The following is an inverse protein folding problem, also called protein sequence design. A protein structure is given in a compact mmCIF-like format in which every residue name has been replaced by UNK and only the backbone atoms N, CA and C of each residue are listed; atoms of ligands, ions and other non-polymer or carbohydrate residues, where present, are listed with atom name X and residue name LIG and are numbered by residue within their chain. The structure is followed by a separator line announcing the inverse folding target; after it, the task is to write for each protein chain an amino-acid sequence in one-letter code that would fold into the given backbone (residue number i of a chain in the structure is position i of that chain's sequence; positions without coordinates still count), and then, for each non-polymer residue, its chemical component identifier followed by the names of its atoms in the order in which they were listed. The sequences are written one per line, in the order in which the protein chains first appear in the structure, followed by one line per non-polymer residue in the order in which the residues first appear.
data_IF_486935311881
#
_entry.id   IF_486935311881
#
_cell.length_a   1.000
_cell.length_b   1.000
_cell.length_c   1.000
_cell.angle_alpha   90.00
_cell.angle_beta   90.00
_cell.angle_gamma   90.00
#
_symmetry.space_group_name_H-M   'P 1'
#
loop_
_entity.id
_entity.type
_entity.pdbx_description
1 polymer ?
#
# COMPACT_ATOMS: atom_id res chain seq x y z
N UNK A 1 2.11 11.17 12.20
CA UNK A 1 1.45 10.59 13.14
C UNK A 1 0.12 10.14 13.02
N UNK A 2 -0.75 11.35 12.15
CA UNK A 2 -1.82 11.44 12.04
C UNK A 2 -2.38 10.51 10.86
N UNK A 3 -2.18 10.28 10.24
CA UNK A 3 -2.41 9.76 8.65
C UNK A 3 -2.39 8.18 9.23
N UNK A 4 -1.30 7.80 9.54
CA UNK A 4 -1.49 6.29 10.19
C UNK A 4 -2.35 5.87 10.92
N UNK A 5 -3.05 6.74 11.89
CA UNK A 5 -4.08 6.28 12.80
C UNK A 5 -5.86 6.66 12.09
N UNK A 6 -5.52 7.25 11.13
CA UNK A 6 -6.90 7.78 10.99
C UNK A 6 -7.05 6.77 9.29
N UNK A 7 -5.94 6.12 8.49
CA UNK A 7 -6.08 5.76 7.55
C UNK A 7 -6.05 6.97 6.28
N UNK A 8 -6.05 6.46 4.97
CA UNK A 8 -6.09 7.24 3.70
C UNK A 8 -6.86 6.61 2.68
N UNK A 9 -7.46 7.52 1.90
CA UNK A 9 -8.33 6.95 1.12
C UNK A 9 -7.37 7.13 -0.24
N UNK A 10 -7.87 6.24 -1.45
CA UNK A 10 -7.35 6.23 -2.50
C UNK A 10 -8.99 5.58 -3.52
N UNK A 11 -8.53 6.71 -4.98
CA UNK A 11 -9.62 6.51 -5.63
C UNK A 11 -9.39 4.58 -6.47
N UNK A 12 -10.49 4.30 -6.61
CA UNK A 12 -10.25 2.75 -6.87
C UNK A 12 -9.50 2.87 -8.13
N UNK A 13 -9.39 3.59 -9.21
CA UNK A 13 -9.08 3.57 -10.53
C UNK A 13 -7.60 4.31 -10.23
N UNK A 14 -7.31 4.53 -9.69
CA UNK A 14 -5.74 5.23 -8.83
C UNK A 14 -5.16 3.99 -8.56
N UNK A 15 -5.84 3.42 -7.50
CA UNK A 15 -5.40 1.77 -6.75
C UNK A 15 -4.61 1.06 -7.83
N UNK A 16 -6.12 0.53 -9.25
CA UNK A 16 -5.29 -0.32 -10.24
C UNK A 16 -4.69 -0.32 -10.86
N UNK A 17 -4.38 1.01 -11.03
CA UNK A 17 -3.28 1.68 -12.02
C UNK A 17 -2.10 1.45 -11.25
N UNK A 18 -1.90 1.96 -9.73
CA UNK A 18 -0.86 1.89 -9.03
C UNK A 18 -0.14 0.12 -8.72
N UNK A 19 -1.14 -0.50 -8.23
CA UNK A 19 -0.99 -1.97 -7.67
C UNK A 19 -0.19 -2.61 -8.76
N UNK A 20 -0.56 -2.28 -10.39
CA UNK A 20 0.62 -3.25 -10.90
C UNK A 20 1.96 -2.36 -11.04
N UNK A 21 2.32 -1.14 -10.57
CA UNK A 21 4.07 -0.96 -10.90
C UNK A 21 4.42 -0.66 -9.32
N UNK A 22 3.76 -0.60 -8.70
CA UNK A 22 4.35 -0.33 -7.03
C UNK A 22 3.79 -1.32 -5.97
N UNK A 23 4.81 -1.16 -5.29
CA UNK A 23 4.29 -2.45 -4.19
C UNK A 23 3.66 -1.01 -2.57
N UNK A 24 2.63 -1.93 -2.20
CA UNK A 24 1.51 -1.31 -1.29
C UNK A 24 0.68 0.28 -1.36
N UNK A 25 0.60 -0.30 -2.80
CA UNK A 25 -0.38 0.60 -3.62
C UNK A 25 -1.95 -0.04 -3.09
N UNK A 26 -2.24 -0.42 -2.24
CA UNK A 26 -3.54 -0.98 -2.14
C UNK A 26 -4.58 -0.75 -1.20
N UNK A 27 -5.66 -0.61 -1.22
CA UNK A 27 -6.44 0.18 -0.19
C UNK A 27 -6.21 -0.75 1.11
N UNK A 28 -6.27 -1.75 1.44
CA UNK A 28 -6.20 -2.56 2.86
C UNK A 28 -4.80 -2.16 3.70
N UNK A 29 -3.60 -2.57 2.65
CA UNK A 29 -2.25 -2.04 3.02
C UNK A 29 -1.67 -1.31 2.23
N UNK A 30 -1.19 0.11 2.54
CA UNK A 30 -0.60 0.93 1.96
C UNK A 30 0.53 1.14 2.38
N UNK A 31 1.71 0.98 1.73
CA UNK A 31 3.24 1.43 2.13
C UNK A 31 3.80 2.74 0.92
N UNK A 32 4.41 3.95 1.36
CA UNK A 32 5.00 4.68 0.71
C UNK A 32 5.73 5.76 1.51
N UNK A 33 6.35 6.38 1.04
CA UNK A 33 7.72 7.26 1.56
C UNK A 33 7.05 8.96 2.13
N UNK A 34 6.72 9.27 3.33
CA UNK A 34 7.13 10.79 3.38
C UNK A 34 8.53 11.53 3.91
N UNK A 35 8.71 12.35 2.62
CA UNK A 35 10.28 12.65 3.15
C UNK A 35 11.51 11.88 3.63
N UNK A 36 11.41 11.08 2.49
CA UNK A 36 12.00 9.76 2.73
C UNK A 36 12.12 8.41 4.08
N UNK A 37 10.89 9.00 4.43
CA UNK A 37 10.56 8.43 6.02
C UNK A 37 9.66 6.91 5.53
N UNK A 38 9.70 5.78 5.21
CA UNK A 38 8.59 4.69 5.37
C UNK A 38 7.64 4.98 6.40
N UNK A 39 6.37 4.94 5.52
CA UNK A 39 5.54 4.73 5.76
C UNK A 39 4.25 3.18 5.73
N UNK A 40 3.82 2.59 6.58
CA UNK A 40 3.10 1.56 6.45
C UNK A 40 1.54 1.84 7.39
N UNK A 41 0.79 2.05 6.54
CA UNK A 41 -0.51 1.77 6.65
C UNK A 41 -1.65 0.81 6.91
N UNK A 42 -1.94 0.02 7.77
CA UNK A 42 -3.17 -1.24 7.60
C UNK A 42 -4.55 -0.41 7.97
N UNK A 43 -4.89 0.20 6.42
CA UNK A 43 -5.83 0.62 6.52
C UNK A 43 -6.80 -0.59 6.79
N UNK A 44 -7.51 -0.66 7.82
CA UNK A 44 -8.52 -1.46 8.22
C UNK A 44 -9.90 -0.85 7.66
N UNK A 45 -11.16 -1.19 7.77
CA UNK A 45 -12.50 -0.87 7.62
C UNK A 45 -12.51 0.63 7.62
N UNK A 46 -11.48 1.27 8.10
CA UNK A 46 -12.06 2.67 8.63
C UNK A 46 -11.45 4.07 7.61
N UNK A 47 -11.50 3.90 6.18
CA UNK A 47 -10.88 4.27 5.28
C UNK A 47 -11.77 5.93 5.01
N UNK A 48 -13.49 4.83 4.43
CA UNK A 48 -14.06 5.83 3.82
C UNK A 48 -14.56 7.22 4.71
N UNK A 49 -13.91 7.34 6.36
CA UNK A 49 -14.04 8.80 6.92
C UNK A 49 -13.16 9.38 6.91
N UNK A 50 -12.04 8.46 6.21
CA UNK A 50 -10.46 9.06 6.71
C UNK A 50 -10.45 11.17 6.05
N UNK A 51 -9.95 12.06 6.07
CA UNK A 51 -10.43 13.05 5.92
C UNK A 51 -8.63 13.43 4.79
N UNK A 52 -7.97 12.18 4.92
CA UNK A 52 -6.88 12.08 3.94
C UNK A 52 -6.83 11.10 2.81
N UNK A 53 -6.64 11.88 1.50
CA UNK A 53 -6.54 11.02 0.46
C UNK A 53 -5.32 11.53 -0.36
N UNK A 54 -5.23 10.28 -1.07
CA UNK A 54 -3.87 10.40 -2.05
C UNK A 54 -4.75 10.87 -3.75
N UNK A 55 -3.99 11.33 -3.99
CA UNK A 55 -4.35 12.19 -5.21
C UNK A 55 -3.00 12.07 -6.38
N UNK A 56 -3.29 11.64 -7.70
CA UNK A 56 -1.78 12.15 -8.54
C UNK A 56 -1.76 13.60 -8.55
N UNK A 57 -0.40 13.91 -8.70
CA UNK A 57 0.01 15.18 -9.17
C UNK A 57 0.87 15.91 -10.02
N UNK A 58 0.78 16.37 -10.87
CA UNK A 58 2.17 16.82 -11.51
C UNK A 58 3.44 16.54 -11.66
N UNK A 59 4.02 16.25 -10.42
CA UNK A 59 4.86 15.50 -10.22
C UNK A 59 5.27 13.85 -9.60
N UNK A 60 4.18 13.47 -9.04
CA UNK A 60 3.48 11.76 -9.15
C UNK A 60 2.27 12.00 -7.89
N UNK A 61 2.40 11.88 -6.96
CA UNK A 61 1.22 11.60 -6.18
C UNK A 61 1.89 12.48 -4.41
N UNK A 62 0.59 13.22 -4.39
CA UNK A 62 0.77 13.58 -2.87
C UNK A 62 -0.59 12.95 -2.06
N UNK A 63 -0.72 13.46 -0.79
CA UNK A 63 -1.81 12.92 0.27
C UNK A 63 -1.92 14.44 0.08
N UNK A 64 -3.58 14.64 0.19
CA UNK A 64 -4.59 15.75 0.53
C UNK A 64 -5.27 15.68 2.03
N UNK A 65 -5.27 16.58 2.34
CA UNK A 65 -6.36 16.60 3.77
C UNK A 65 -7.48 17.84 3.45
N UNK A 66 -8.89 17.02 3.20
CA UNK A 66 -10.11 17.95 3.45
C UNK A 66 -9.81 18.70 1.57
N UNK A 67 -9.52 18.43 0.92
CA UNK A 67 -9.03 18.77 -0.38
C UNK A 67 -7.85 19.84 -0.21
N UNK A 68 -7.24 19.81 0.40
CA UNK A 68 -5.80 20.64 0.46
C UNK A 68 -4.90 19.66 0.14
N UNK A 69 -3.69 20.38 -0.20
CA UNK A 69 -2.28 19.69 -0.41
C UNK A 69 -1.75 19.31 1.19
N UNK A 70 -1.55 18.06 1.92
CA UNK A 70 -1.05 17.77 2.60
C UNK A 70 0.67 17.62 2.89
N UNK A 71 1.03 16.36 1.87
CA UNK A 71 2.32 16.00 2.06
C UNK A 71 2.58 15.23 0.55
N UNK A 72 3.63 15.13 -0.38
CA UNK A 72 4.56 14.30 -1.66
C UNK A 72 4.48 13.16 -0.76
N UNK A 73 4.18 12.19 -1.50
CA UNK A 73 4.46 10.98 -1.35
C UNK A 73 4.95 9.91 -2.67
N UNK A 74 6.24 8.96 -2.59
CA UNK A 74 6.49 8.29 -3.43
C UNK A 74 6.16 6.76 -3.12
N UNK A 75 5.68 5.87 -3.96
CA UNK A 75 5.73 4.40 -4.00
C UNK A 75 6.92 3.38 -4.15
N UNK A 76 6.99 2.62 -3.47
CA UNK A 76 8.03 2.05 -4.23
C UNK A 76 7.68 0.94 -5.32
N UNK A 77 8.93 1.19 -6.45
CA UNK A 77 8.67 0.45 -7.42
C UNK A 77 8.36 -1.07 -7.43
N UNK A 78 7.46 -1.80 -7.74
CA UNK A 78 7.45 -3.06 -7.68
C UNK A 78 9.13 -3.75 -7.96
N UNK A 79 9.14 -4.80 -7.47
CA UNK A 79 11.02 -4.83 -7.54
C UNK A 79 10.41 -6.54 -8.30
N UNK A 80 11.88 -6.69 -9.39
CA UNK A 80 11.32 -7.80 -10.53
C UNK A 80 11.18 -9.19 -9.62
N UNK A 81 12.01 -9.62 -8.52
CA UNK A 81 11.61 -10.76 -7.39
C UNK A 81 10.03 -11.20 -7.71
N UNK A 82 9.59 -10.45 -7.35
CA UNK A 82 7.97 -10.38 -7.11
C UNK A 82 7.63 -10.90 -8.09
N UNK A 83 8.19 -10.69 -9.36
CA UNK A 83 7.26 -12.16 -10.55
C UNK A 83 7.92 -13.45 -10.49
N UNK A 84 8.85 -13.70 -9.51
CA UNK A 84 9.45 -15.10 -9.67
C UNK A 84 8.72 -15.90 -8.97
N UNK A 85 9.10 -17.14 -9.53
CA UNK A 85 8.22 -18.36 -8.68
C UNK A 85 8.92 -18.83 -7.81
N UNK A 86 8.45 -19.95 -6.88
CA UNK A 86 8.84 -20.56 -6.06
C UNK A 86 9.10 -22.04 -6.63
N UNK A 87 9.78 -22.95 -6.21
CA UNK A 87 10.09 -24.48 -6.99
C UNK A 87 8.76 -25.14 -7.15
N UNK A 88 7.75 -24.74 -6.21
CA UNK A 88 5.84 -25.18 -6.49
C UNK A 88 5.19 -24.55 -7.18
N UNK A 89 5.68 -23.42 -8.26
CA UNK A 89 5.01 -22.53 -9.12
C UNK A 89 4.12 -21.22 -8.50
N UNK A 90 4.52 -20.92 -7.01
CA UNK A 90 4.38 -19.70 -6.43
C UNK A 90 4.78 -18.71 -6.38
N UNK A 91 3.75 -17.26 -7.18
CA UNK A 91 4.87 -16.52 -7.28
C UNK A 91 5.21 -15.64 -5.98
N UNK A 92 6.16 -14.75 -5.67
CA UNK A 92 6.77 -14.00 -4.85
C UNK A 92 5.94 -13.17 -4.00
N UNK A 93 5.39 -12.19 -4.99
CA UNK A 93 3.93 -11.50 -4.69
C UNK A 93 3.45 -12.26 -3.69
N UNK A 94 2.75 -13.17 -3.98
CA UNK A 94 1.94 -13.68 -3.01
C UNK A 94 2.35 -13.90 -1.40
N UNK A 95 3.45 -14.36 -1.44
CA UNK A 95 4.71 -14.62 0.16
C UNK A 95 5.14 -13.34 0.69
N UNK A 96 5.58 -12.61 -0.50
CA UNK A 96 5.99 -11.41 0.67
C UNK A 96 5.29 -9.73 0.18
N UNK A 97 5.65 -9.42 1.09
CA UNK A 97 4.77 -7.73 0.84
C UNK A 97 6.13 -6.95 1.47
N UNK A 98 6.43 -5.72 0.67
CA UNK A 98 7.72 -4.97 0.80
C UNK A 98 7.29 -3.56 1.32
N UNK A 99 7.78 -2.70 2.11
CA UNK A 99 7.36 -2.22 3.19
C UNK A 99 8.13 -0.62 2.74
N UNK A 100 9.73 -0.77 2.72
CA UNK A 100 10.57 -0.16 2.09
C UNK A 100 11.70 -0.71 1.33
N UNK A 101 12.64 -0.55 0.49
CA UNK A 101 13.85 -0.85 -0.11
C UNK A 101 14.70 -2.02 1.15
N UNK A 102 14.60 -2.47 0.87
CA UNK A 102 15.77 -3.89 1.87
C UNK A 102 14.70 -4.54 2.84
N UNK A 103 13.78 -4.00 2.72
CA UNK A 103 13.03 -4.24 3.82
C UNK A 103 11.79 -5.47 3.22
N UNK A 104 11.66 -6.39 2.87
CA UNK A 104 11.03 -7.37 2.58
C UNK A 104 10.16 -8.17 3.98
N UNK A 105 8.94 -7.80 4.15
CA UNK A 105 8.13 -8.78 4.96
C UNK A 105 7.60 -9.71 4.63
N UNK A 106 8.16 -11.26 4.53
CA UNK A 106 7.65 -12.50 4.69
C UNK A 106 6.40 -13.07 5.53
N UNK A 107 5.26 -13.03 4.95
CA UNK A 107 4.41 -13.32 5.72
C UNK A 107 4.66 -14.93 5.56
N UNK A 108 4.83 -15.30 6.10
CA UNK A 108 5.10 -17.42 5.53
C UNK A 108 3.47 -17.82 6.74
N UNK A 109 2.81 -17.27 6.81
CA UNK A 109 1.16 -18.01 6.76
C UNK A 109 0.28 -16.95 6.50
N UNK A 110 -0.34 -17.45 5.41
CA UNK A 110 -1.67 -16.95 4.95
C UNK A 110 -2.26 -18.07 5.40
N UNK A 111 -2.82 -18.09 6.43
CA UNK A 111 -3.85 -19.10 7.39
C UNK A 111 -5.18 -18.77 6.59
N UNK A 112 -5.69 -19.03 5.56
CA UNK A 112 -7.19 -18.53 5.45
C UNK A 112 -7.75 -18.40 6.54
N UNK A 113 -7.97 -16.97 7.10
CA UNK A 113 -9.32 -16.66 7.58
C UNK A 113 -10.65 -16.90 6.78
N UNK A 114 -10.82 -17.89 7.37
CA UNK A 114 -12.82 -18.06 7.00
C UNK A 114 -13.14 -17.17 7.92
N UNK A 115 -13.73 -16.47 7.72
CA UNK A 115 -14.53 -15.46 8.57
C UNK A 115 -16.21 -15.78 7.88
N UNK A 116 -16.45 -16.67 7.82
CA UNK A 116 -18.00 -18.00 7.83
C UNK A 116 -18.48 -17.69 9.11
N UNK A 117 -19.98 -17.72 8.55
CA UNK A 117 -20.89 -17.12 9.90
C UNK A 117 -20.53 -18.40 11.23
N UNK A 118 -20.70 -17.99 12.49
CA UNK A 118 -20.62 -19.24 13.39
C UNK A 118 -21.77 -19.65 13.84
#
# INVERSE_FOLDING_TARGET
MEVQSRGVRIDWRLEEELSTDYVGAVSDYMSFFMDDVPVGILNGFYTDSSPFEIKRTDGGFAIYREGEPYQDITFLKRPAFFDRETNRGTVMSRLCKMVAPGFPIIYMNRGCMYWGPA
#
